data_IF_856745600294
#
_entry.id   IF_856745600294
#
_cell.length_a   1.000
_cell.length_b   1.000
_cell.length_c   1.000
_cell.angle_alpha   90.00
_cell.angle_beta   90.00
_cell.angle_gamma   90.00
#
_symmetry.space_group_name_H-M   'P 1'
#
loop_
_entity.id
_entity.type
_entity.pdbx_description
1 polymer ?
#
# COMPACT_ATOMS: atom_id res chain seq x y z
N UNK A 1 -9.05 13.14 13.47
CA UNK A 1 -8.88 12.07 13.39
C UNK A 1 -7.92 11.03 13.77
N UNK A 2 -7.73 9.81 14.94
CA UNK A 2 -6.88 9.15 15.59
C UNK A 2 -5.68 8.57 15.05
N UNK A 3 -4.37 8.98 14.48
CA UNK A 3 -3.93 8.44 13.99
C UNK A 3 -3.76 7.00 14.55
N UNK A 4 -3.13 6.32 15.57
CA UNK A 4 -3.30 5.50 16.24
C UNK A 4 -4.34 4.39 15.74
N UNK A 5 -5.63 4.87 15.85
CA UNK A 5 -6.64 3.70 15.25
C UNK A 5 -6.76 3.25 13.89
N UNK A 6 -6.27 4.42 12.90
CA UNK A 6 -6.00 4.50 11.32
C UNK A 6 -4.91 3.34 11.06
N UNK A 7 -3.70 3.23 12.13
CA UNK A 7 -2.80 2.36 12.13
C UNK A 7 -2.81 1.26 12.36
N UNK A 8 -3.57 0.85 13.27
CA UNK A 8 -3.96 -0.60 13.88
C UNK A 8 -4.90 -1.16 12.50
N UNK A 9 -6.30 -0.57 12.03
CA UNK A 9 -6.52 -0.80 11.05
C UNK A 9 -6.00 -1.44 9.50
N UNK A 10 -5.43 -0.72 9.39
CA UNK A 10 -4.17 -0.26 8.09
C UNK A 10 -3.11 -1.80 8.24
N UNK A 11 -2.78 -2.16 9.37
CA UNK A 11 -1.98 -2.72 9.90
C UNK A 11 -2.56 -4.30 9.58
N UNK A 12 -4.31 -4.55 9.93
CA UNK A 12 -4.98 -5.66 10.10
C UNK A 12 -5.31 -5.68 7.99
N UNK A 13 -5.67 -5.24 7.86
CA UNK A 13 -6.00 -4.59 6.10
C UNK A 13 -4.88 -5.37 5.87
N UNK A 14 -3.52 -5.23 5.49
CA UNK A 14 -2.33 -5.44 5.44
C UNK A 14 -1.95 -7.06 5.55
N UNK A 15 -2.48 -7.06 6.81
CA UNK A 15 -1.82 -8.69 7.42
C UNK A 15 -2.70 -9.88 6.38
N UNK A 16 -3.66 -9.42 5.88
CA UNK A 16 -4.64 -10.22 5.34
C UNK A 16 -3.96 -10.66 3.72
N UNK A 17 -2.82 -10.38 3.31
CA UNK A 17 -2.18 -10.46 2.29
C UNK A 17 -0.89 -12.13 2.25
N UNK A 18 -0.90 -12.75 1.81
CA UNK A 18 -0.10 -13.96 1.77
C UNK A 18 1.19 -14.07 1.26
N UNK A 19 1.30 -12.75 0.05
CA UNK A 19 2.78 -12.51 -0.26
C UNK A 19 2.10 -13.54 -1.90
N UNK A 20 1.47 -14.38 -1.89
CA UNK A 20 1.27 -15.51 -3.37
C UNK A 20 1.71 -15.25 -5.02
N UNK A 21 1.68 -13.34 -5.21
CA UNK A 21 2.16 -13.34 -6.05
C UNK A 21 1.03 -12.89 -7.20
N UNK A 22 0.05 -13.43 -6.92
CA UNK A 22 -0.95 -13.65 -8.44
C UNK A 22 -1.88 -12.31 -9.00
N UNK A 23 -1.58 -11.31 -7.72
CA UNK A 23 -1.78 -9.65 -8.50
C UNK A 23 -0.65 -9.04 -9.19
N UNK A 24 0.47 -9.64 -9.25
CA UNK A 24 1.70 -8.85 -9.97
C UNK A 24 1.39 -8.91 -11.35
N UNK A 25 1.06 -10.13 -12.17
CA UNK A 25 0.79 -9.83 -13.75
C UNK A 25 -0.04 -9.04 -14.14
N UNK A 26 -1.41 -8.69 -13.19
CA UNK A 26 -2.03 -7.43 -13.07
C UNK A 26 -2.23 -5.65 -13.04
N UNK A 27 -0.81 -5.65 -12.19
CA UNK A 27 0.00 -4.80 -11.88
C UNK A 27 1.00 -3.72 -13.34
N UNK A 28 0.05 -2.61 -13.50
CA UNK A 28 1.11 -2.04 -14.71
C UNK A 28 2.18 -1.47 -14.47
N UNK A 29 2.36 -0.82 -13.05
CA UNK A 29 3.82 -0.45 -12.80
C UNK A 29 5.15 -1.52 -12.55
N UNK A 30 4.50 -2.54 -11.68
CA UNK A 30 4.97 -3.86 -12.07
C UNK A 30 5.84 -4.31 -13.13
N UNK A 31 4.82 -4.21 -13.80
CA UNK A 31 4.76 -4.67 -15.58
C UNK A 31 6.08 -3.93 -16.24
N UNK A 32 6.32 -2.38 -16.01
CA UNK A 32 7.15 -1.26 -16.62
C UNK A 32 8.04 -1.44 -15.82
N UNK A 33 8.45 -1.78 -14.10
CA UNK A 33 9.84 -1.49 -13.89
C UNK A 33 10.49 -3.06 -13.39
N UNK A 34 9.26 -3.95 -12.94
CA UNK A 34 9.78 -5.21 -12.39
C UNK A 34 10.41 -5.10 -11.08
N UNK A 35 10.06 -4.24 -10.47
CA UNK A 35 10.58 -3.69 -8.81
C UNK A 35 9.42 -4.12 -7.80
N UNK A 36 9.71 -4.60 -6.58
CA UNK A 36 9.02 -5.66 -6.00
C UNK A 36 8.14 -4.43 -5.12
N UNK A 37 8.82 -3.29 -4.97
CA UNK A 37 8.61 -1.82 -4.42
C UNK A 37 7.14 -1.29 -5.24
N UNK A 38 7.33 -1.81 -7.10
CA UNK A 38 6.35 -1.31 -7.48
C UNK A 38 5.26 -2.35 -7.64
N UNK A 39 4.60 -3.15 -6.88
CA UNK A 39 3.74 -4.29 -6.88
C UNK A 39 3.25 -3.98 -6.15
N UNK A 40 2.35 -4.74 -6.17
CA UNK A 40 0.92 -4.93 -4.87
C UNK A 40 1.64 -5.27 -3.89
N UNK A 41 1.95 -6.21 -3.36
CA UNK A 41 2.12 -6.86 -2.81
C UNK A 41 3.64 -6.23 -1.99
N UNK A 42 4.18 -5.70 -2.76
CA UNK A 42 5.30 -5.01 -2.24
C UNK A 42 4.91 -3.69 -1.63
N UNK A 43 3.73 -2.60 -2.25
CA UNK A 43 2.96 -1.64 -1.38
C UNK A 43 2.20 -2.39 -0.25
N UNK A 44 1.82 -3.51 -0.74
CA UNK A 44 1.14 -3.61 0.84
C UNK A 44 2.01 -3.98 2.30
N UNK A 45 3.46 -4.47 1.94
CA UNK A 45 4.35 -4.82 2.98
C UNK A 45 4.95 -3.13 3.54
N UNK A 46 4.93 -2.38 2.18
CA UNK A 46 5.56 -1.08 2.56
C UNK A 46 4.52 -0.13 3.38
N UNK A 47 3.05 -0.37 3.11
CA UNK A 47 1.86 -0.19 3.91
C UNK A 47 1.56 -0.62 5.55
N UNK A 48 1.96 -1.61 5.19
CA UNK A 48 2.57 -2.27 6.86
C UNK A 48 3.55 -2.04 7.79
N UNK A 49 4.43 -1.55 6.96
CA UNK A 49 5.44 -0.42 8.00
C UNK A 49 5.30 0.32 7.95
N UNK A 50 4.45 1.17 7.10
CA UNK A 50 4.45 2.68 7.50
C UNK A 50 3.19 2.54 8.79
N UNK A 51 2.32 1.71 9.09
CA UNK A 51 1.26 1.42 9.91
C UNK A 51 1.92 1.25 11.37
N UNK A 52 3.01 0.25 11.48
CA UNK A 52 3.63 -0.17 12.14
C UNK A 52 4.93 0.55 12.63
N UNK A 53 5.24 1.51 12.67
CA UNK A 53 6.20 2.05 12.35
C UNK A 53 6.07 4.28 11.93
N UNK A 54 4.72 4.53 13.00
CA UNK A 54 4.03 5.90 12.57
C UNK A 54 5.32 7.34 12.89
N UNK A 55 6.47 6.50 13.14
CA UNK A 55 7.43 7.86 13.24
C UNK A 55 7.95 8.35 11.89
N UNK A 56 7.65 7.40 10.95
CA UNK A 56 8.32 7.27 9.59
C UNK A 56 7.31 7.94 8.69
N UNK A 57 6.50 8.53 9.56
CA UNK A 57 5.45 9.34 8.79
C UNK A 57 4.95 8.57 7.16
N UNK A 58 5.38 7.37 6.72
CA UNK A 58 5.46 7.39 5.55
C UNK A 58 6.26 7.85 4.36
N UNK A 59 7.56 7.84 4.83
CA UNK A 59 8.47 8.48 4.22
C UNK A 59 9.18 7.54 3.14
N UNK A 60 9.45 6.34 3.54
CA UNK A 60 9.47 5.21 2.77
C UNK A 60 8.85 4.97 2.14
N UNK A 61 7.86 4.83 1.95
CA UNK A 61 6.81 4.29 1.62
C UNK A 61 6.21 5.29 0.29
N UNK A 62 6.18 6.64 0.43
CA UNK A 62 5.61 7.40 -0.55
C UNK A 62 5.78 7.38 -1.91
N UNK A 63 7.20 7.14 -1.96
CA UNK A 63 7.29 7.42 -3.51
C UNK A 63 6.87 5.92 -4.50
N UNK A 64 6.54 4.87 -3.48
CA UNK A 64 5.73 3.76 -4.11
C UNK A 64 3.91 3.93 -4.04
N UNK A 65 3.97 4.66 -3.23
CA UNK A 65 2.34 5.08 -2.97
C UNK A 65 2.12 5.89 -4.07
N UNK A 66 2.87 6.72 -4.43
CA UNK A 66 2.29 8.18 -5.96
C UNK A 66 2.55 7.29 -7.15
N UNK A 67 3.18 6.08 -7.16
CA UNK A 67 3.41 5.74 -8.49
C UNK A 67 1.79 4.63 -8.70
N UNK A 68 1.25 4.29 -7.36
CA UNK A 68 0.08 3.80 -8.00
C UNK A 68 -0.92 4.41 -8.49
N UNK A 69 -1.71 3.62 -9.65
CA UNK A 69 -2.74 3.93 -10.51
C UNK A 69 -3.99 4.56 -10.21
N UNK A 70 -4.41 2.86 -8.65
CA UNK A 70 -5.14 2.99 -8.57
C UNK A 70 -6.54 2.20 -8.95
N UNK A 71 -5.94 1.28 -9.89
CA UNK A 71 -6.69 0.35 -11.31
C UNK A 71 -7.36 -0.45 -10.54
N UNK A 72 -7.14 -0.94 -9.49
CA UNK A 72 -7.45 -1.98 -8.70
C UNK A 72 -7.64 -3.59 -9.20
N UNK A 73 -7.12 -3.45 -9.98
CA UNK A 73 -6.83 -4.71 -10.81
C UNK A 73 -5.79 -6.25 -10.32
N UNK A 74 -5.01 -5.54 -9.04
CA UNK A 74 -4.45 -6.93 -8.27
C UNK A 74 -5.51 -6.85 -7.51
N UNK A 75 -6.55 -6.04 -6.91
CA UNK A 75 -7.44 -6.39 -5.71
C UNK A 75 -8.30 -7.45 -6.20
N UNK A 76 -8.73 -7.23 -7.82
CA UNK A 76 -9.57 -8.60 -8.32
C UNK A 76 -9.13 -9.46 -8.59
N UNK A 77 -7.97 -9.61 -8.40
CA UNK A 77 -6.84 -11.07 -8.31
C UNK A 77 -6.62 -11.31 -7.55
N UNK A 78 -6.64 -10.71 -6.85
CA UNK A 78 -6.56 -11.49 -4.88
C UNK A 78 -7.62 -11.95 -4.46
N UNK A 79 -6.72 -14.08 -4.14
CA UNK A 79 -7.60 -14.71 -3.71
C UNK A 79 -7.54 -14.15 -2.56
N UNK A 80 -6.99 -13.68 -1.70
CA UNK A 80 -6.77 -13.19 -0.04
C UNK A 80 -8.11 -12.31 0.39
N UNK A 81 -9.03 -11.72 -0.59
CA UNK A 81 -9.32 -10.20 -0.85
C UNK A 81 -8.94 -9.57 0.27
N UNK A 82 -7.66 -9.01 -0.26
CA UNK A 82 -6.95 -7.88 0.68
C UNK A 82 -7.98 -6.76 0.16
N UNK A 83 -8.57 -5.65 0.93
CA UNK A 83 -9.06 -4.54 0.45
C UNK A 83 -8.44 -3.35 -0.05
N UNK A 84 -7.17 -3.66 -1.03
CA UNK A 84 -6.23 -3.10 -1.35
C UNK A 84 -6.45 -0.95 -1.32
N UNK A 85 -7.86 -1.04 -2.36
CA UNK A 85 -7.83 0.45 -2.54
C UNK A 85 -8.28 1.16 -1.44
N UNK A 86 -9.30 0.22 -0.14
CA UNK A 86 -8.88 0.92 0.86
C UNK A 86 -7.67 1.03 1.88
N UNK A 87 -6.94 0.45 1.68
CA UNK A 87 -5.37 0.39 2.53
C UNK A 87 -4.93 1.31 1.98
N UNK A 88 -4.55 1.60 0.40
CA UNK A 88 -4.13 2.86 -0.16
C UNK A 88 -4.26 4.03 0.48
N UNK A 89 -5.59 3.94 0.08
CA UNK A 89 -6.50 5.66 0.59
C UNK A 89 -6.13 6.19 1.53
N UNK A 90 -6.35 5.12 2.89
CA UNK A 90 -6.11 5.30 3.94
C UNK A 90 -4.31 5.42 4.43
N UNK A 91 -3.35 4.82 3.50
CA UNK A 91 -2.49 4.85 3.86
C UNK A 91 -1.58 6.53 3.41
N UNK A 92 -2.09 6.74 2.22
CA UNK A 92 -1.96 8.09 1.39
C UNK A 92 -2.80 9.31 2.41
N UNK A 93 -3.79 9.08 3.02
CA UNK A 93 -4.66 10.04 4.31
C UNK A 93 -3.20 9.80 5.32
N UNK A 94 -2.40 9.05 5.42
CA UNK A 94 -1.71 9.02 6.72
C UNK A 94 -0.63 9.96 6.56
N UNK A 95 0.22 10.29 5.22
CA UNK A 95 1.19 10.98 5.13
C UNK A 95 0.64 12.38 5.62
N UNK A 96 1.68 12.77 6.41
CA UNK A 96 0.86 14.38 6.58
C UNK A 96 1.55 15.27 5.66
N UNK A 97 1.02 16.30 5.24
CA UNK A 97 0.71 17.37 3.96
C UNK A 97 2.30 18.29 3.76
N UNK A 98 2.91 18.37 4.81
CA UNK A 98 4.17 18.70 4.41
C UNK A 98 5.49 17.67 3.94
N UNK A 99 5.05 16.36 3.80
CA UNK A 99 5.60 15.65 3.16
C UNK A 99 4.95 15.26 1.85
N UNK A 100 4.04 15.65 1.70
CA UNK A 100 3.44 15.29 0.52
C UNK A 100 4.16 16.67 -0.60
N UNK A 101 4.67 16.57 -1.43
CA UNK A 101 5.05 17.52 -2.07
C UNK A 101 3.72 17.67 -3.50
N UNK A 102 2.97 17.08 -3.85
CA UNK A 102 2.02 17.06 -3.94
C UNK A 102 1.24 19.00 -3.82
#
# INVERSE_FOLDING_TARGET
MNSARNSSLRSELARQCVKCGLCLPHCPTYALTRSEAESPRGRIALMADMAENPQDYGRSALPSLDSCLGCRRCEVACPADVAYESLLIQSRDAVPPDLNWR
#
